data_IF_898861067508
#
_entry.id   IF_898861067508
#
_cell.length_a   1.000
_cell.length_b   1.000
_cell.length_c   1.000
_cell.angle_alpha   90.00
_cell.angle_beta   90.00
_cell.angle_gamma   90.00
#
_symmetry.space_group_name_H-M   'P 1'
#
loop_
_entity.id
_entity.type
_entity.pdbx_description
1 polymer ?
#
# COMPACT_ATOMS: atom_id res chain seq x y z
N UNK A 1 -14.98 61.00 -29.04
CA UNK A 1 -13.21 60.29 -28.51
C UNK A 1 -13.22 59.18 -27.74
N UNK A 2 -13.83 58.07 -28.64
CA UNK A 2 -14.12 56.64 -27.85
C UNK A 2 -13.22 55.98 -27.38
N UNK A 3 -12.82 55.66 -26.17
CA UNK A 3 -12.24 54.51 -25.76
C UNK A 3 -12.43 53.33 -25.82
N UNK A 4 -11.73 52.93 -26.43
CA UNK A 4 -11.90 50.84 -26.55
C UNK A 4 -10.97 50.66 -25.13
N UNK A 5 -11.84 49.43 -24.11
CA UNK A 5 -11.35 49.12 -23.53
C UNK A 5 -11.04 47.62 -24.18
N UNK A 6 -9.91 47.45 -23.95
CA UNK A 6 -9.12 46.12 -24.44
C UNK A 6 -9.50 44.92 -23.29
N UNK A 7 -10.42 44.02 -23.57
CA UNK A 7 -10.37 43.45 -22.83
C UNK A 7 -9.38 41.78 -22.88
N UNK A 8 -8.79 42.25 -21.63
CA UNK A 8 -7.48 41.58 -21.55
C UNK A 8 -7.86 40.00 -21.07
N UNK A 9 -8.57 39.41 -22.09
CA UNK A 9 -8.73 37.29 -21.23
C UNK A 9 -7.36 36.91 -21.00
N UNK A 10 -6.84 37.13 -20.05
CA UNK A 10 -6.39 35.92 -19.45
C UNK A 10 -7.03 35.06 -19.21
N UNK A 11 -6.13 34.21 -20.43
CA UNK A 11 -6.05 32.42 -20.47
C UNK A 11 -5.62 32.25 -18.98
N UNK A 12 -6.47 31.76 -17.99
CA UNK A 12 -6.20 31.04 -16.64
C UNK A 12 -5.91 29.43 -17.97
N UNK A 13 -4.91 29.55 -17.84
CA UNK A 13 -4.26 28.08 -18.49
C UNK A 13 -4.60 27.34 -17.02
N UNK A 14 -5.61 26.43 -17.04
CA UNK A 14 -5.88 25.22 -15.81
C UNK A 14 -5.22 24.17 -16.32
N UNK A 15 -3.84 24.45 -16.01
CA UNK A 15 -3.08 23.44 -16.10
C UNK A 15 -3.58 22.23 -15.17
N UNK A 16 -4.34 21.16 -15.93
CA UNK A 16 -4.30 19.88 -15.14
C UNK A 16 -2.62 20.01 -14.49
N UNK A 17 -3.21 20.06 -12.99
CA UNK A 17 -2.14 19.21 -11.90
C UNK A 17 -3.23 17.96 -12.26
N UNK A 18 -2.21 17.32 -12.96
CA UNK A 18 -2.19 15.77 -12.61
C UNK A 18 -1.60 15.43 -11.06
N UNK A 19 -2.55 15.73 -10.51
CA UNK A 19 -2.07 15.44 -8.91
C UNK A 19 -2.16 14.01 -9.15
N UNK A 20 -1.31 13.23 -9.31
CA UNK A 20 -1.16 11.67 -9.04
C UNK A 20 -1.71 11.52 -8.28
N UNK A 21 -3.10 10.77 -8.15
CA UNK A 21 -3.17 10.25 -7.26
C UNK A 21 -2.66 8.93 -6.92
N UNK A 22 -1.87 9.39 -5.86
CA UNK A 22 -1.63 8.10 -5.60
C UNK A 22 -2.03 6.70 -5.36
N UNK A 23 -2.03 5.99 -6.84
CA UNK A 23 -3.21 4.86 -6.84
C UNK A 23 -2.40 3.96 -5.58
N UNK A 24 -4.00 3.95 -4.49
CA UNK A 24 -3.43 3.26 -3.40
C UNK A 24 -3.15 2.13 -3.57
N UNK A 25 -1.67 1.13 -3.72
CA UNK A 25 -1.83 -0.13 -3.76
C UNK A 25 -1.54 -1.09 -2.43
N UNK A 26 -2.75 -1.33 -2.21
CA UNK A 26 -2.95 -1.94 -1.12
C UNK A 26 -2.66 -4.13 -1.26
N UNK A 27 -1.82 -4.24 -0.46
CA UNK A 27 -1.26 -5.61 -0.18
C UNK A 27 -1.87 -6.28 0.83
N UNK A 28 -2.05 -7.74 0.68
CA UNK A 28 -2.71 -8.55 1.36
C UNK A 28 -1.54 -9.92 1.70
N UNK A 29 -1.19 -9.92 3.04
CA UNK A 29 -0.25 -10.84 3.52
C UNK A 29 -1.01 -11.62 4.24
N UNK A 30 -1.34 -13.26 3.28
CA UNK A 30 -1.68 -14.18 4.59
C UNK A 30 -0.68 -15.15 4.93
N UNK A 31 -0.99 -15.14 6.76
CA UNK A 31 -0.11 -15.45 7.29
C UNK A 31 -0.48 -17.13 7.66
N UNK A 32 0.53 -18.18 7.85
CA UNK A 32 0.46 -19.36 8.53
C UNK A 32 1.03 -19.68 9.33
N UNK A 33 1.27 -20.79 10.00
CA UNK A 33 2.71 -21.32 10.84
C UNK A 33 3.56 -21.48 10.11
N UNK A 34 3.61 -22.04 8.91
CA UNK A 34 4.62 -21.78 7.90
C UNK A 34 5.11 -20.80 6.94
N UNK A 35 4.71 -20.45 6.77
CA UNK A 35 4.57 -19.05 5.56
C UNK A 35 3.91 -18.12 5.74
N UNK A 36 4.27 -16.97 4.96
CA UNK A 36 3.83 -15.62 4.39
C UNK A 36 3.34 -15.95 3.21
N UNK A 37 2.05 -15.34 2.81
CA UNK A 37 2.06 -15.30 1.05
C UNK A 37 1.74 -14.02 1.14
N UNK A 38 2.38 -13.66 -0.04
CA UNK A 38 2.46 -12.22 -0.33
C UNK A 38 2.18 -12.16 -2.44
N UNK A 39 1.14 -11.63 -2.87
CA UNK A 39 1.08 -11.48 -4.37
C UNK A 39 1.19 -12.84 -5.04
N UNK A 40 0.75 -14.03 -4.28
CA UNK A 40 0.67 -15.41 -4.54
C UNK A 40 2.13 -16.38 -4.24
N UNK A 41 3.19 -15.21 -3.95
CA UNK A 41 4.28 -15.92 -3.32
C UNK A 41 4.24 -16.05 -2.06
N UNK A 42 4.81 -17.75 -1.84
CA UNK A 42 4.98 -17.96 0.15
C UNK A 42 6.22 -17.86 0.11
N UNK A 43 6.72 -17.39 1.30
CA UNK A 43 7.77 -16.66 1.73
C UNK A 43 8.38 -17.44 3.01
N UNK A 44 8.76 -17.69 3.67
CA UNK A 44 9.12 -18.52 4.77
C UNK A 44 9.88 -17.82 6.09
N UNK A 45 10.63 -16.57 5.67
CA UNK A 45 11.57 -15.47 6.72
C UNK A 45 11.33 -14.21 6.63
N UNK A 46 10.51 -13.78 7.61
CA UNK A 46 10.45 -11.87 7.58
C UNK A 46 11.30 -11.28 6.61
N UNK A 47 12.24 -11.22 6.58
CA UNK A 47 13.27 -10.75 5.59
C UNK A 47 13.05 -10.39 4.33
N UNK A 48 12.42 -11.63 3.77
CA UNK A 48 11.82 -12.55 2.68
C UNK A 48 10.95 -11.77 2.57
N UNK A 49 9.99 -11.41 3.96
CA UNK A 49 8.40 -10.55 3.31
C UNK A 49 8.64 -8.98 2.99
N UNK A 50 9.79 -8.71 4.17
CA UNK A 50 9.96 -7.51 3.58
C UNK A 50 10.74 -6.90 2.49
N UNK A 51 11.31 -7.61 1.72
CA UNK A 51 11.74 -7.57 0.58
C UNK A 51 11.00 -7.50 -0.37
N UNK A 52 9.67 -9.00 -0.38
CA UNK A 52 8.76 -8.81 -1.70
C UNK A 52 7.93 -7.40 -1.08
N UNK A 53 7.33 -6.79 0.22
CA UNK A 53 6.28 -6.19 -0.01
C UNK A 53 7.19 -4.50 -0.33
N UNK A 54 8.62 -4.50 0.07
CA UNK A 54 9.03 -3.74 -0.80
C UNK A 54 9.37 -3.16 -2.01
N UNK A 55 9.61 -4.66 -2.54
CA UNK A 55 9.30 -4.82 -4.15
C UNK A 55 7.79 -4.65 -5.00
N UNK A 56 6.71 -4.67 -4.20
CA UNK A 56 5.26 -4.90 -4.92
C UNK A 56 5.05 -3.44 -4.53
N UNK A 57 5.64 -1.87 -4.42
CA UNK A 57 5.48 -0.97 -4.38
C UNK A 57 4.24 -0.41 -3.57
N UNK A 58 4.15 -1.35 -2.35
CA UNK A 58 3.02 -1.30 -1.48
C UNK A 58 2.65 -0.12 -1.02
N UNK A 59 1.62 0.68 -0.82
CA UNK A 59 1.43 1.69 0.06
C UNK A 59 0.47 1.24 1.42
N UNK A 60 0.24 0.54 1.15
CA UNK A 60 -0.89 0.10 2.26
C UNK A 60 -0.68 -1.26 2.72
N UNK A 61 -0.77 -2.39 3.62
CA UNK A 61 -0.50 -3.60 3.92
C UNK A 61 -1.37 -4.04 4.84
N UNK A 62 -2.13 -4.72 4.87
CA UNK A 62 -2.68 -5.82 5.91
C UNK A 62 -3.14 -6.77 5.85
N UNK A 63 -2.29 -7.34 7.38
CA UNK A 63 -2.23 -9.28 7.52
C UNK A 63 -3.66 -10.15 7.55
N UNK A 64 -3.49 -10.88 7.03
CA UNK A 64 -4.77 -12.21 7.25
C UNK A 64 -4.51 -13.55 7.51
N UNK A 65 -4.23 -13.58 9.12
CA UNK A 65 -3.62 -14.76 9.97
C UNK A 65 -4.59 -15.85 9.34
N UNK A 66 -4.36 -17.07 9.49
CA UNK A 66 -5.16 -18.43 9.78
C UNK A 66 -5.34 -18.53 10.67
N UNK A 67 -6.94 -19.42 10.87
CA UNK A 67 -7.43 -19.62 11.73
C UNK A 67 -6.04 -20.30 13.29
N UNK A 68 -5.34 -20.98 12.81
CA UNK A 68 -4.42 -21.62 13.35
C UNK A 68 -3.26 -21.02 13.95
N UNK A 69 -2.83 -19.78 12.85
CA UNK A 69 -1.89 -18.94 13.43
C UNK A 69 -1.07 -18.62 14.33
N UNK A 70 0.05 -19.03 14.90
CA UNK A 70 0.82 -18.47 16.09
C UNK A 70 0.86 -17.20 16.35
N UNK A 71 0.89 -16.59 17.29
CA UNK A 71 0.82 -14.61 17.19
C UNK A 71 2.24 -14.34 16.94
N UNK A 72 2.76 -14.96 17.21
CA UNK A 72 4.75 -14.49 17.75
C UNK A 72 4.87 -14.58 15.40
N UNK A 73 3.89 -15.55 14.65
CA UNK A 73 4.09 -15.62 13.62
C UNK A 73 3.35 -14.30 12.97
N UNK A 74 2.47 -13.78 13.41
CA UNK A 74 1.45 -12.68 13.34
C UNK A 74 2.25 -11.68 13.25
N UNK A 75 3.17 -11.41 14.46
CA UNK A 75 4.12 -10.35 15.17
C UNK A 75 5.00 -10.38 13.72
N UNK A 76 5.80 -11.38 13.79
CA UNK A 76 6.45 -11.37 12.70
C UNK A 76 6.53 -10.47 10.97
N UNK A 77 4.97 -10.86 10.75
CA UNK A 77 4.10 -10.20 9.26
C UNK A 77 4.35 -8.61 9.84
N UNK A 78 3.83 -8.25 10.98
CA UNK A 78 3.69 -7.02 11.56
C UNK A 78 5.22 -6.01 11.00
N UNK A 79 6.08 -6.66 12.12
CA UNK A 79 7.64 -6.55 11.67
C UNK A 79 8.17 -6.14 10.12
N UNK A 80 7.68 -7.37 9.67
CA UNK A 80 8.18 -7.48 7.97
C UNK A 80 7.73 -5.74 7.28
N UNK A 81 6.42 -5.74 7.40
CA UNK A 81 5.77 -4.18 7.24
C UNK A 81 6.56 -3.51 7.54
N UNK A 82 6.85 -2.49 8.62
CA UNK A 82 7.55 -1.82 9.21
C UNK A 82 8.72 -1.10 9.00
N UNK A 83 9.55 -2.61 8.67
CA UNK A 83 10.87 -2.70 7.89
C UNK A 83 10.96 -2.88 6.42
N UNK A 84 9.78 -2.86 5.85
CA UNK A 84 9.31 -2.30 4.39
C UNK A 84 8.82 -0.91 3.77
N UNK A 85 8.78 -0.39 5.02
CA UNK A 85 8.17 0.91 5.11
C UNK A 85 6.85 1.16 4.81
N UNK A 86 5.87 0.09 4.38
CA UNK A 86 4.38 -0.12 4.00
C UNK A 86 3.65 0.60 5.39
N UNK A 87 3.05 1.36 5.35
CA UNK A 87 1.69 1.67 6.10
C UNK A 87 0.48 0.44 6.72
N UNK A 88 0.69 0.23 7.72
CA UNK A 88 -0.07 -0.70 8.70
C UNK A 88 -1.85 -0.64 8.20
N UNK A 89 -2.43 -1.33 7.58
CA UNK A 89 -3.34 -1.23 7.41
C UNK A 89 -4.31 -2.02 8.83
N UNK A 90 -5.93 -2.69 8.34
CA UNK A 90 -6.27 -3.32 9.81
C UNK A 90 -6.13 -4.63 9.58
N UNK A 91 -6.22 -5.13 10.98
CA UNK A 91 -5.74 -6.12 11.04
C UNK A 91 -7.42 -7.30 10.96
N UNK A 92 -7.43 -8.09 9.87
CA UNK A 92 -8.85 -8.98 9.61
C UNK A 92 -8.79 -10.19 9.73
N UNK A 93 -9.24 -10.95 10.39
CA UNK A 93 -9.61 -12.07 10.06
C UNK A 93 -10.10 -12.90 9.04
N UNK A 94 -8.97 -13.80 8.39
CA UNK A 94 -9.48 -14.46 6.96
C UNK A 94 -10.60 -15.57 8.26
N UNK A 95 -12.13 -15.06 7.34
CA UNK A 95 -13.17 -15.52 7.62
C UNK A 95 -13.14 -16.89 6.39
N UNK A 96 -13.38 -18.55 7.14
CA UNK A 96 -13.86 -19.69 5.96
C UNK A 96 -14.71 -19.30 4.75
#
# INVERSE_FOLDING_TARGET
MSKKAIVVTVAVATGLLCGCAATRHPVEIAVSDDSFVVEGKALKTRDALAEAIRSSDATECSVKPSATTDYKRVELAFLAMQDSGCRSGIVGNASP
#
